data_IF_123947514416
#
_entry.id   IF_123947514416
#
_cell.length_a   1.000
_cell.length_b   1.000
_cell.length_c   1.000
_cell.angle_alpha   90.00
_cell.angle_beta   90.00
_cell.angle_gamma   90.00
#
_symmetry.space_group_name_H-M   'P 1'
#
loop_
_entity.id
_entity.type
_entity.pdbx_description
1 polymer ?
#
# COMPACT_ATOMS: atom_id res chain seq x y z
N UNK A 1 -25.55 -36.10 -33.14
CA UNK A 1 -26.81 -34.92 -33.69
C UNK A 1 -26.30 -34.19 -34.74
N UNK A 2 -25.71 -33.18 -35.06
CA UNK A 2 -25.32 -32.29 -36.53
C UNK A 2 -25.07 -32.46 -37.86
N UNK A 3 -24.44 -33.67 -37.58
CA UNK A 3 -24.04 -34.59 -39.24
C UNK A 3 -25.42 -35.25 -39.48
N UNK A 4 -26.07 -35.90 -38.79
CA UNK A 4 -27.43 -36.87 -39.29
C UNK A 4 -28.59 -35.97 -39.99
N UNK A 5 -28.53 -34.78 -39.29
CA UNK A 5 -29.28 -33.32 -39.58
C UNK A 5 -28.82 -32.79 -41.02
N UNK A 6 -27.63 -32.56 -41.32
CA UNK A 6 -27.09 -32.03 -42.96
C UNK A 6 -27.36 -33.47 -43.68
N UNK A 7 -27.31 -34.44 -43.54
CA UNK A 7 -27.62 -35.27 -44.99
C UNK A 7 -28.62 -35.23 -45.26
N UNK A 8 -30.00 -34.95 -45.02
CA UNK A 8 -31.17 -34.57 -46.05
C UNK A 8 -31.21 -33.33 -46.60
N UNK A 9 -30.58 -32.75 -46.42
CA UNK A 9 -30.09 -31.43 -46.71
C UNK A 9 -29.23 -31.70 -47.88
N UNK A 10 -28.39 -32.27 -48.11
CA UNK A 10 -27.14 -32.69 -48.81
C UNK A 10 -28.05 -33.44 -50.39
N UNK A 11 -29.01 -34.62 -49.85
CA UNK A 11 -29.96 -35.59 -50.49
C UNK A 11 -31.05 -33.82 -51.33
N UNK A 12 -31.39 -33.44 -50.29
CA UNK A 12 -32.49 -32.55 -51.40
C UNK A 12 -31.66 -31.67 -52.74
N UNK A 13 -30.16 -31.23 -52.40
CA UNK A 13 -29.22 -30.68 -53.09
C UNK A 13 -28.86 -31.32 -54.60
N UNK A 14 -28.52 -32.40 -54.10
CA UNK A 14 -28.33 -33.95 -55.02
C UNK A 14 -29.59 -34.17 -55.91
N UNK A 15 -31.01 -33.96 -55.60
CA UNK A 15 -32.19 -34.33 -56.37
C UNK A 15 -32.14 -33.41 -56.87
N UNK A 16 -32.24 -31.88 -56.47
CA UNK A 16 -32.56 -30.52 -57.58
C UNK A 16 -31.56 -30.86 -58.63
N UNK A 17 -30.27 -31.21 -58.21
CA UNK A 17 -29.35 -31.67 -59.64
C UNK A 17 -30.27 -32.76 -60.61
N UNK A 18 -30.60 -33.64 -59.53
CA UNK A 18 -30.86 -35.18 -60.31
C UNK A 18 -32.19 -34.50 -61.48
N UNK A 19 -33.13 -33.72 -60.84
CA UNK A 19 -34.44 -33.28 -62.02
C UNK A 19 -33.80 -32.41 -63.06
N UNK A 20 -32.87 -31.61 -62.43
CA UNK A 20 -32.34 -30.57 -63.89
C UNK A 20 -31.63 -31.39 -64.56
N UNK A 21 -30.65 -32.19 -64.21
CA UNK A 21 -30.05 -33.09 -64.99
C UNK A 21 -30.65 -33.55 -66.16
N UNK A 22 -31.76 -34.54 -65.46
CA UNK A 22 -32.68 -34.95 -66.52
C UNK A 22 -33.75 -34.48 -67.37
N UNK A 23 -34.12 -33.39 -66.63
CA UNK A 23 -35.13 -32.54 -67.71
C UNK A 23 -33.78 -32.04 -69.09
N UNK A 24 -32.65 -32.06 -68.90
CA UNK A 24 -31.72 -31.47 -70.00
C UNK A 24 -31.18 -33.13 -70.65
N UNK A 25 -31.59 -34.20 -70.33
CA UNK A 25 -30.67 -35.39 -70.97
C UNK A 25 -31.96 -35.51 -72.49
N UNK A 26 -31.14 -35.67 -73.02
CA UNK A 26 -31.89 -36.68 -74.39
C UNK A 26 -31.22 -38.08 -74.21
N UNK A 27 -31.79 -38.49 -75.54
CA UNK A 27 -31.38 -40.44 -75.59
C UNK A 27 -30.11 -40.49 -75.60
N UNK A 28 -29.54 -39.34 -76.88
CA UNK A 28 -28.09 -39.90 -77.40
C UNK A 28 -27.31 -39.16 -76.19
N UNK A 29 -27.51 -37.73 -75.10
CA UNK A 29 -26.43 -37.27 -73.93
C UNK A 29 -27.18 -37.98 -72.64
N UNK A 30 -27.14 -38.93 -71.91
CA UNK A 30 -27.92 -39.27 -71.07
C UNK A 30 -27.45 -39.30 -69.40
N UNK A 31 -27.73 -37.62 -69.04
CA UNK A 31 -27.02 -37.13 -67.64
C UNK A 31 -27.97 -37.71 -66.98
N UNK A 32 -27.20 -37.12 -65.50
CA UNK A 32 -28.13 -37.69 -64.38
C UNK A 32 -27.58 -38.80 -63.58
N UNK A 33 -27.34 -39.59 -64.82
CA UNK A 33 -27.03 -41.60 -63.81
C UNK A 33 -26.15 -41.26 -62.48
N UNK A 34 -25.49 -40.44 -62.54
CA UNK A 34 -24.10 -40.40 -61.28
C UNK A 34 -24.67 -39.32 -60.06
N UNK A 35 -25.30 -38.87 -60.47
CA UNK A 35 -25.97 -37.76 -59.20
C UNK A 35 -27.10 -38.76 -59.04
N UNK A 36 -27.90 -39.29 -59.50
CA UNK A 36 -29.13 -40.12 -59.13
C UNK A 36 -28.32 -41.18 -58.38
N UNK A 37 -27.09 -42.39 -58.94
CA UNK A 37 -26.32 -42.94 -57.92
C UNK A 37 -25.92 -42.50 -56.54
N UNK A 38 -25.31 -41.11 -56.60
CA UNK A 38 -24.78 -40.78 -55.69
C UNK A 38 -26.10 -40.43 -54.54
N UNK A 39 -27.02 -40.19 -54.86
CA UNK A 39 -27.75 -39.81 -53.92
C UNK A 39 -28.79 -41.11 -53.65
N UNK A 40 -28.69 -42.36 -54.47
CA UNK A 40 -29.11 -43.51 -53.82
C UNK A 40 -28.36 -44.13 -52.83
N UNK A 41 -26.79 -43.80 -52.36
CA UNK A 41 -26.01 -43.90 -52.04
C UNK A 41 -25.91 -42.99 -50.47
N UNK A 42 -26.12 -41.58 -50.92
CA UNK A 42 -26.40 -40.88 -49.67
C UNK A 42 -27.77 -41.33 -48.79
N UNK A 43 -29.09 -41.73 -49.55
CA UNK A 43 -30.43 -42.27 -48.96
C UNK A 43 -30.32 -43.63 -48.22
N UNK A 44 -29.21 -44.55 -48.82
CA UNK A 44 -28.89 -45.54 -48.09
C UNK A 44 -28.37 -45.27 -46.67
N UNK A 45 -26.98 -44.62 -46.47
CA UNK A 45 -26.22 -44.05 -45.86
C UNK A 45 -27.18 -43.42 -44.36
N UNK A 46 -28.02 -42.33 -44.84
CA UNK A 46 -29.18 -41.54 -44.36
C UNK A 46 -29.92 -42.75 -43.68
N UNK A 47 -30.31 -43.75 -44.05
CA UNK A 47 -31.29 -45.19 -43.05
C UNK A 47 -30.43 -45.54 -42.20
N UNK A 48 -29.50 -46.08 -42.48
CA UNK A 48 -28.47 -46.83 -41.54
C UNK A 48 -28.00 -45.73 -40.32
N UNK A 49 -27.93 -44.27 -40.75
CA UNK A 49 -27.72 -43.36 -39.82
C UNK A 49 -28.61 -42.94 -38.83
N UNK A 50 -29.54 -43.10 -39.44
CA UNK A 50 -30.80 -42.94 -38.50
C UNK A 50 -31.16 -44.14 -37.76
N UNK A 51 -30.82 -45.07 -38.42
CA UNK A 51 -31.39 -46.39 -37.57
C UNK A 51 -30.36 -46.47 -36.60
N UNK A 52 -28.89 -46.41 -36.31
CA UNK A 52 -27.84 -46.18 -35.43
C UNK A 52 -28.57 -44.87 -34.43
N UNK A 53 -28.54 -44.08 -34.58
CA UNK A 53 -28.85 -43.08 -33.94
C UNK A 53 -30.22 -43.26 -32.76
N UNK A 54 -31.28 -44.13 -33.30
CA UNK A 54 -32.01 -44.54 -33.02
C UNK A 54 -31.95 -45.45 -32.04
N UNK A 55 -30.88 -46.58 -32.28
CA UNK A 55 -30.32 -47.48 -31.37
C UNK A 55 -29.51 -47.20 -30.57
N UNK A 56 -28.78 -46.20 -30.71
CA UNK A 56 -28.42 -45.71 -29.44
C UNK A 56 -28.82 -44.88 -28.55
N UNK A 57 -29.69 -43.79 -29.18
CA UNK A 57 -30.50 -43.17 -28.28
C UNK A 57 -31.67 -44.02 -27.69
N UNK A 58 -31.98 -45.36 -28.11
CA UNK A 58 -32.79 -46.15 -27.23
C UNK A 58 -32.01 -47.15 -26.28
N UNK A 59 -30.42 -46.77 -25.80
CA UNK A 59 -29.57 -47.72 -25.20
C UNK A 59 -30.04 -46.48 -24.29
N UNK A 60 -28.79 -45.51 -24.65
CA UNK A 60 -28.48 -44.46 -23.46
C UNK A 60 -29.56 -44.07 -23.21
N UNK A 61 -30.74 -43.65 -23.24
CA UNK A 61 -31.83 -43.37 -22.71
C UNK A 61 -32.79 -44.17 -22.21
N UNK A 62 -32.48 -45.44 -22.23
CA UNK A 62 -32.32 -46.83 -21.14
C UNK A 62 -31.79 -47.02 -20.00
N UNK A 63 -30.60 -47.14 -20.23
CA UNK A 63 -29.30 -46.78 -19.54
C UNK A 63 -29.32 -45.30 -18.33
N UNK A 64 -29.84 -44.28 -18.77
CA UNK A 64 -30.36 -43.21 -17.93
C UNK A 64 -31.61 -43.27 -17.22
N UNK A 65 -32.18 -43.58 -17.09
CA UNK A 65 -34.30 -43.75 -17.15
C UNK A 65 -34.02 -43.32 -16.11
N UNK A 66 -33.51 -44.33 -14.86
CA UNK A 66 -33.42 -44.21 -13.48
C UNK A 66 -33.12 -42.40 -12.41
N UNK A 67 -32.48 -41.54 -13.34
CA UNK A 67 -31.47 -40.77 -13.32
C UNK A 67 -32.17 -39.74 -14.30
N UNK A 68 -33.15 -39.69 -14.90
CA UNK A 68 -34.03 -38.97 -15.09
C UNK A 68 -35.26 -38.14 -14.24
N UNK A 69 -35.73 -36.91 -14.67
CA UNK A 69 -37.04 -36.30 -13.75
C UNK A 69 -38.48 -37.19 -14.39
N UNK A 70 -39.31 -37.43 -13.61
CA UNK A 70 -40.66 -37.95 -14.34
C UNK A 70 -41.52 -37.24 -15.54
N UNK A 71 -40.80 -35.97 -15.80
CA UNK A 71 -41.12 -34.71 -16.71
C UNK A 71 -40.25 -35.44 -18.29
N UNK A 72 -38.66 -35.26 -17.80
CA UNK A 72 -37.63 -36.03 -18.72
C UNK A 72 -38.35 -37.50 -19.26
N UNK A 73 -38.35 -38.08 -18.36
CA UNK A 73 -38.84 -39.73 -19.03
C UNK A 73 -40.01 -39.44 -19.58
N UNK A 74 -41.69 -38.48 -19.92
CA UNK A 74 -42.16 -38.31 -20.62
C UNK A 74 -41.99 -38.34 -21.93
N UNK A 75 -41.02 -37.17 -21.76
CA UNK A 75 -40.61 -36.45 -22.82
C UNK A 75 -39.45 -37.39 -23.91
N UNK A 76 -38.68 -37.77 -23.13
CA UNK A 76 -37.95 -39.56 -23.98
C UNK A 76 -38.86 -40.31 -24.28
N UNK A 77 -39.83 -40.53 -23.64
CA UNK A 77 -40.90 -41.76 -24.49
C UNK A 77 -41.33 -41.07 -25.92
N UNK A 78 -41.82 -39.65 -25.82
CA UNK A 78 -42.09 -38.75 -26.77
C UNK A 78 -40.98 -38.66 -28.11
N UNK A 79 -40.29 -38.51 -27.69
CA UNK A 79 -38.65 -38.54 -28.40
C UNK A 79 -38.69 -39.77 -29.02
N UNK A 80 -38.28 -41.21 -28.11
CA UNK A 80 -37.79 -41.93 -28.48
C UNK A 80 -38.94 -42.56 -29.73
N UNK A 81 -40.32 -42.29 -30.13
CA UNK A 81 -41.51 -42.57 -30.70
C UNK A 81 -41.20 -41.73 -31.85
N UNK A 82 -40.63 -40.53 -31.84
CA UNK A 82 -40.63 -39.19 -33.12
C UNK A 82 -39.07 -40.11 -33.66
N UNK A 83 -38.38 -40.51 -32.83
CA UNK A 83 -37.10 -41.41 -33.80
C UNK A 83 -37.69 -42.43 -34.64
N UNK A 84 -37.97 -43.62 -34.07
CA UNK A 84 -38.53 -44.41 -34.78
C UNK A 84 -39.80 -44.38 -35.82
N UNK A 85 -40.47 -42.47 -36.24
CA UNK A 85 -41.22 -43.21 -36.73
C UNK A 85 -40.33 -41.87 -37.75
N UNK A 86 -38.82 -41.42 -37.62
CA UNK A 86 -37.90 -41.10 -38.74
C UNK A 86 -36.92 -42.18 -39.43
N UNK A 87 -36.95 -43.23 -38.48
CA UNK A 87 -36.27 -44.47 -39.03
C UNK A 87 -37.52 -45.07 -40.60
N UNK A 88 -38.63 -45.42 -40.21
CA UNK A 88 -39.46 -45.67 -41.03
C UNK A 88 -39.54 -44.57 -41.82
N UNK A 89 -39.50 -42.81 -42.16
CA UNK A 89 -39.78 -42.29 -43.32
C UNK A 89 -38.45 -42.33 -43.71
N UNK A 90 -37.04 -42.53 -43.23
CA UNK A 90 -36.10 -42.73 -44.06
C UNK A 90 -36.43 -43.98 -44.69
N UNK A 91 -36.76 -45.22 -44.20
CA UNK A 91 -37.11 -46.66 -45.14
C UNK A 91 -37.89 -46.39 -46.32
N UNK A 92 -38.96 -45.33 -46.03
CA UNK A 92 -40.13 -44.80 -47.16
C UNK A 92 -39.45 -44.51 -48.10
N UNK A 93 -38.37 -43.00 -47.83
CA UNK A 93 -37.62 -42.20 -48.95
C UNK A 93 -36.66 -43.81 -49.62
N UNK A 94 -35.82 -44.16 -48.98
CA UNK A 94 -35.12 -45.18 -49.71
C UNK A 94 -36.77 -46.37 -51.15
N UNK A 95 -37.39 -46.79 -50.31
CA UNK A 95 -38.52 -47.35 -51.47
C UNK A 95 -39.08 -46.41 -52.73
N UNK A 96 -39.16 -45.02 -52.10
CA UNK A 96 -39.36 -44.13 -53.11
C UNK A 96 -38.59 -43.34 -54.13
N UNK A 97 -36.85 -43.69 -53.08
CA UNK A 97 -35.83 -43.09 -54.37
C UNK A 97 -35.70 -44.32 -55.26
N UNK A 98 -35.96 -45.80 -55.12
CA UNK A 98 -36.21 -46.65 -56.76
C UNK A 98 -37.89 -46.10 -57.16
N UNK A 99 -38.40 -45.68 -57.06
CA UNK A 99 -39.94 -45.04 -57.87
C UNK A 99 -39.64 -44.02 -58.27
N UNK A 100 -38.43 -43.20 -57.78
CA UNK A 100 -37.99 -42.11 -58.28
C UNK A 100 -37.09 -42.39 -60.07
N UNK A 101 -36.52 -43.56 -59.82
CA UNK A 101 -35.80 -43.50 -61.10
C UNK A 101 -36.59 -44.23 -62.44
N UNK A 102 -37.98 -44.20 -62.59
CA UNK A 102 -38.56 -44.44 -63.61
C UNK A 102 -39.28 -43.43 -64.10
N UNK A 103 -39.64 -42.48 -63.75
CA UNK A 103 -39.47 -41.01 -64.74
C UNK A 103 -39.42 -39.22 -63.99
N UNK A 104 -39.13 -38.75 -64.67
CA UNK A 104 -39.33 -37.58 -64.58
C UNK A 104 -40.70 -36.60 -63.32
N UNK A 105 -41.32 -37.59 -63.55
CA UNK A 105 -42.48 -37.30 -62.93
C UNK A 105 -42.72 -37.59 -61.35
N UNK A 106 -41.72 -39.15 -61.19
CA UNK A 106 -41.49 -39.42 -59.79
C UNK A 106 -40.45 -39.03 -59.04
N UNK A 107 -39.56 -38.66 -59.79
CA UNK A 107 -38.26 -37.60 -59.63
C UNK A 107 -38.58 -35.76 -58.86
N UNK A 108 -39.79 -35.73 -59.43
CA UNK A 108 -40.26 -34.02 -58.76
C UNK A 108 -41.20 -34.72 -57.42
N UNK A 109 -41.71 -35.57 -57.33
CA UNK A 109 -42.47 -35.84 -56.19
C UNK A 109 -41.29 -36.42 -55.18
N UNK A 110 -40.52 -37.37 -55.53
CA UNK A 110 -39.29 -38.03 -54.52
C UNK A 110 -38.50 -36.26 -54.21
N UNK A 111 -38.41 -35.45 -54.87
CA UNK A 111 -37.88 -34.37 -54.31
C UNK A 111 -38.45 -33.56 -53.77
N UNK A 112 -40.15 -33.43 -53.65
CA UNK A 112 -41.00 -32.81 -53.01
C UNK A 112 -40.71 -33.47 -52.01
N UNK A 113 -41.48 -34.63 -51.25
CA UNK A 113 -41.16 -35.49 -50.30
C UNK A 113 -39.65 -35.45 -49.44
N UNK A 114 -38.43 -35.48 -49.98
CA UNK A 114 -37.68 -35.48 -50.02
C UNK A 114 -37.58 -33.89 -49.14
N UNK A 115 -37.82 -33.08 -49.60
CA UNK A 115 -37.85 -31.47 -48.94
C UNK A 115 -38.51 -31.54 -47.83
N UNK A 116 -39.65 -32.35 -47.37
CA UNK A 116 -40.47 -32.31 -46.76
C UNK A 116 -40.17 -33.45 -45.53
N UNK A 117 -39.15 -34.30 -45.18
CA UNK A 117 -38.55 -34.88 -44.83
C UNK A 117 -37.31 -34.32 -43.98
N UNK A 118 -36.74 -33.28 -44.87
CA UNK A 118 -35.58 -32.56 -44.50
C UNK A 118 -36.34 -31.51 -43.69
N UNK A 119 -37.39 -31.20 -43.58
CA UNK A 119 -37.99 -30.17 -42.65
C UNK A 119 -38.14 -30.68 -41.44
N UNK A 120 -38.71 -31.80 -41.39
CA UNK A 120 -38.98 -32.40 -40.55
C UNK A 120 -38.00 -33.26 -39.38
N UNK A 121 -37.11 -33.22 -40.15
CA UNK A 121 -35.76 -33.81 -39.61
C UNK A 121 -34.78 -32.21 -39.47
N UNK A 122 -34.69 -31.53 -39.46
CA UNK A 122 -34.84 -30.18 -38.42
C UNK A 122 -35.55 -29.88 -37.52
N UNK A 123 -36.73 -29.63 -37.68
CA UNK A 123 -37.68 -29.48 -36.64
C UNK A 123 -37.20 -30.56 -35.58
N UNK A 124 -37.40 -32.32 -35.84
CA UNK A 124 -36.63 -33.08 -34.54
C UNK A 124 -35.28 -33.04 -34.32
N UNK A 125 -34.40 -32.55 -34.98
CA UNK A 125 -32.70 -32.15 -34.68
C UNK A 125 -32.87 -30.83 -33.73
N UNK A 126 -33.76 -29.72 -33.72
CA UNK A 126 -33.91 -28.95 -32.48
C UNK A 126 -34.25 -29.28 -31.54
N UNK A 127 -35.71 -30.03 -31.29
CA UNK A 127 -36.49 -30.41 -30.33
C UNK A 127 -35.47 -31.96 -29.86
N UNK A 128 -35.11 -32.67 -30.30
CA UNK A 128 -33.98 -33.59 -29.64
C UNK A 128 -32.67 -32.91 -29.31
N UNK A 129 -32.29 -31.55 -29.49
CA UNK A 129 -31.32 -30.75 -29.08
C UNK A 129 -31.65 -30.00 -27.26
N UNK A 130 -33.08 -29.79 -27.61
CA UNK A 130 -33.44 -29.39 -26.16
C UNK A 130 -33.54 -30.09 -25.16
N UNK A 131 -34.18 -31.26 -25.41
CA UNK A 131 -34.45 -32.30 -24.68
C UNK A 131 -33.22 -32.93 -23.50
N UNK A 132 -31.85 -32.72 -24.91
CA UNK A 132 -30.50 -32.98 -24.02
C UNK A 132 -30.25 -31.92 -23.25
N UNK A 133 -30.53 -30.66 -23.49
CA UNK A 133 -30.10 -29.48 -22.80
C UNK A 133 -30.99 -29.86 -21.76
N UNK A 134 -31.87 -29.63 -21.64
CA UNK A 134 -32.47 -29.13 -20.20
C UNK A 134 -32.97 -30.41 -19.42
N UNK A 135 -33.37 -31.60 -20.21
CA UNK A 135 -33.59 -32.60 -19.08
C UNK A 135 -32.52 -34.05 -19.57
N UNK A 136 -31.84 -33.77 -20.23
CA UNK A 136 -30.46 -34.75 -20.43
C UNK A 136 -29.95 -34.35 -18.83
N UNK A 137 -28.74 -35.42 -18.27
CA UNK A 137 -28.57 -35.34 -16.73
C UNK A 137 -27.79 -34.12 -16.60
N UNK A 138 -28.17 -33.41 -15.86
CA UNK A 138 -27.68 -32.43 -15.02
C UNK A 138 -26.52 -31.49 -15.88
N UNK A 139 -27.17 -31.17 -17.49
CA UNK A 139 -26.40 -30.69 -18.21
C UNK A 139 -26.39 -29.25 -18.63
N UNK A 140 -28.01 -28.60 -18.23
CA UNK A 140 -28.06 -26.90 -17.82
C UNK A 140 -27.49 -26.91 -16.75
N UNK A 141 -27.55 -27.45 -15.66
CA UNK A 141 -26.84 -26.88 -14.77
C UNK A 141 -25.46 -27.09 -14.03
N UNK A 142 -24.66 -27.63 -15.16
CA UNK A 142 -23.55 -27.76 -15.19
C UNK A 142 -22.63 -26.82 -16.12
N UNK A 143 -23.58 -26.59 -17.82
CA UNK A 143 -23.33 -25.30 -17.85
C UNK A 143 -23.41 -24.02 -17.10
N UNK A 144 -24.40 -23.94 -16.03
CA UNK A 144 -24.56 -23.03 -15.24
C UNK A 144 -23.46 -22.79 -14.55
N UNK A 145 -23.52 -24.00 -13.46
CA UNK A 145 -22.09 -23.92 -12.91
C UNK A 145 -20.41 -24.09 -13.44
N UNK A 146 -20.44 -23.78 -14.76
CA UNK A 146 -19.34 -23.69 -15.36
C UNK A 146 -18.90 -22.25 -15.38
N UNK A 147 -20.12 -21.50 -15.74
CA UNK A 147 -20.47 -20.31 -15.96
C UNK A 147 -19.77 -19.67 -14.80
N UNK A 148 -20.33 -19.71 -13.30
CA UNK A 148 -20.38 -19.71 -12.35
C UNK A 148 -18.76 -19.85 -11.73
N UNK A 149 -17.88 -20.53 -12.50
CA UNK A 149 -16.92 -21.19 -11.79
C UNK A 149 -15.63 -20.46 -12.72
N UNK A 150 -16.21 -20.07 -14.13
CA UNK A 150 -15.28 -19.24 -14.72
C UNK A 150 -15.15 -17.64 -14.37
N UNK A 151 -16.92 -16.90 -13.82
CA UNK A 151 -16.92 -16.14 -13.51
C UNK A 151 -16.32 -15.61 -12.04
N UNK A 152 -16.47 -16.72 -11.13
CA UNK A 152 -15.44 -16.64 -9.73
C UNK A 152 -14.06 -17.21 -9.77
N UNK A 153 -13.24 -17.40 -11.02
CA UNK A 153 -12.40 -17.24 -10.57
C UNK A 153 -11.26 -16.36 -11.62
N UNK A 154 -12.23 -15.56 -12.34
CA UNK A 154 -11.71 -14.36 -12.98
C UNK A 154 -12.09 -13.17 -11.64
N UNK A 155 -13.24 -13.47 -11.16
CA UNK A 155 -13.17 -12.60 -9.39
C UNK A 155 -11.90 -13.29 -8.51
N UNK A 156 -11.45 -14.30 -8.91
CA UNK A 156 -10.10 -15.21 -7.86
C UNK A 156 -9.22 -14.34 -8.18
N UNK A 157 -9.03 -13.97 -9.56
CA UNK A 157 -7.88 -13.52 -10.26
C UNK A 157 -7.43 -12.08 -10.22
N UNK A 158 -8.58 -11.23 -10.18
CA UNK A 158 -8.34 -9.89 -9.78
C UNK A 158 -8.20 -9.52 -8.28
N UNK A 159 -8.96 -10.39 -7.52
CA UNK A 159 -8.53 -10.36 -5.72
C UNK A 159 -7.13 -10.63 -5.99
N UNK A 160 -6.49 -11.81 -6.43
CA UNK A 160 -4.85 -12.33 -6.50
C UNK A 160 -4.10 -11.56 -6.75
N UNK A 161 -4.27 -10.17 -8.10
CA UNK A 161 -3.32 -9.15 -8.04
C UNK A 161 -3.76 -8.00 -7.57
N UNK A 162 -5.13 -8.02 -6.86
CA UNK A 162 -5.35 -6.84 -5.68
C UNK A 162 -4.76 -7.53 -4.52
N UNK A 163 -4.37 -8.07 -4.48
CA UNK A 163 -3.68 -9.03 -3.01
C UNK A 163 -2.11 -9.04 -3.27
N UNK A 164 -1.29 -8.77 -4.21
CA UNK A 164 -0.42 -9.09 -4.96
C UNK A 164 -0.09 -7.25 -4.32
N UNK A 165 -0.66 -6.31 -5.34
CA UNK A 165 -0.38 -4.95 -5.07
C UNK A 165 -0.91 -4.80 -3.47
N UNK A 166 -1.35 -5.16 -3.16
CA UNK A 166 -1.58 -4.88 -1.55
C UNK A 166 -0.17 -5.16 -0.98
N UNK A 167 0.56 -6.60 -1.52
CA UNK A 167 1.60 -6.84 -0.57
C UNK A 167 2.88 -5.82 -0.55
N UNK A 168 2.97 -5.42 -2.06
CA UNK A 168 4.03 -4.36 -2.42
C UNK A 168 4.07 -3.07 -1.56
N UNK A 169 2.72 -3.00 -1.47
CA UNK A 169 2.68 -1.41 -0.66
C UNK A 169 3.23 -1.83 0.67
N UNK A 170 2.88 -2.67 1.00
CA UNK A 170 3.10 -3.41 2.52
C UNK A 170 4.53 -3.18 3.08
N UNK A 171 5.55 -4.00 1.81
CA UNK A 171 6.45 -4.05 2.34
C UNK A 171 7.53 -3.00 1.81
N UNK A 172 6.86 -1.84 0.95
CA UNK A 172 7.27 -0.06 1.19
C UNK A 172 7.56 0.69 2.17
N UNK A 173 6.16 0.24 3.17
CA UNK A 173 5.91 0.98 4.20
C UNK A 173 6.52 0.60 5.59
N UNK A 174 7.23 -1.01 5.43
CA UNK A 174 7.78 -1.70 6.50
C UNK A 174 9.22 -1.36 6.43
N UNK A 175 9.65 -0.84 4.92
CA UNK A 175 11.01 -0.37 4.65
C UNK A 175 11.38 1.39 5.25
N UNK A 176 10.46 2.26 4.91
CA UNK A 176 10.22 3.31 5.42
C UNK A 176 10.15 3.35 7.21
N UNK A 177 9.45 2.67 7.55
CA UNK A 177 9.30 2.86 8.65
C UNK A 177 10.57 2.10 10.07
N UNK A 178 11.59 1.25 9.02
CA UNK A 178 12.65 0.78 9.49
C UNK A 178 13.72 2.28 9.55
N UNK A 179 13.84 2.60 8.00
CA UNK A 179 14.49 3.75 8.25
C UNK A 179 14.01 4.71 9.29
N UNK A 180 13.38 5.34 9.68
CA UNK A 180 12.79 6.47 10.19
C UNK A 180 13.42 5.74 11.54
N UNK A 181 12.84 4.60 12.01
CA UNK A 181 13.55 3.94 13.35
C UNK A 181 15.09 4.12 13.57
N UNK A 182 15.39 3.34 12.75
CA UNK A 182 16.84 3.92 12.67
C UNK A 182 17.49 5.60 12.79
N UNK A 183 17.00 6.16 11.96
CA UNK A 183 17.05 7.66 12.20
C UNK A 183 16.80 8.51 13.46
N UNK A 184 15.51 8.00 14.10
CA UNK A 184 15.26 8.46 15.31
C UNK A 184 16.24 7.37 16.50
N UNK A 185 16.45 6.73 16.18
CA UNK A 185 17.45 6.17 17.12
C UNK A 185 18.84 6.64 17.44
N UNK A 186 19.60 6.79 16.25
CA UNK A 186 20.91 7.99 16.03
C UNK A 186 20.43 9.37 16.78
N UNK A 187 19.56 10.14 16.51
CA UNK A 187 19.05 11.29 16.93
C UNK A 187 18.71 10.88 18.35
N UNK A 188 18.52 9.99 19.26
CA UNK A 188 18.29 9.68 20.83
C UNK A 188 19.61 9.93 20.82
N UNK A 189 20.64 8.87 20.52
CA UNK A 189 22.20 8.52 20.98
C UNK A 189 23.23 9.94 21.16
N UNK A 190 22.55 10.83 19.91
CA UNK A 190 23.31 12.35 19.70
C UNK A 190 22.89 13.31 20.88
N UNK A 191 21.34 13.18 20.93
CA UNK A 191 20.55 13.95 21.97
C UNK A 191 21.07 13.52 23.45
N UNK A 192 21.73 12.05 23.57
CA UNK A 192 22.29 11.67 25.13
C UNK A 192 23.66 12.15 25.31
N UNK A 193 24.35 12.10 24.25
CA UNK A 193 26.07 12.35 24.03
C UNK A 193 26.21 13.80 24.32
N UNK A 194 25.17 14.79 23.82
CA UNK A 194 25.17 16.06 24.12
C UNK A 194 24.62 16.50 25.70
N UNK A 195 23.99 15.65 26.33
CA UNK A 195 23.40 16.24 27.44
C UNK A 195 24.62 15.39 28.32
N UNK A 196 25.25 14.84 28.31
CA UNK A 196 26.54 13.74 29.35
C UNK A 196 27.86 15.29 28.82
N UNK A 197 27.94 15.84 27.62
CA UNK A 197 29.30 16.57 27.53
C UNK A 197 28.35 18.15 28.12
N UNK A 198 26.83 18.39 27.96
CA UNK A 198 26.33 19.63 29.29
C UNK A 198 26.54 19.74 30.42
N UNK A 199 26.31 18.12 31.16
CA UNK A 199 26.60 17.71 32.25
C UNK A 199 27.94 17.60 32.84
N UNK A 200 29.02 17.03 32.09
CA UNK A 200 30.32 17.61 32.25
C UNK A 200 31.07 19.17 31.93
N UNK A 201 30.36 20.01 31.43
CA UNK A 201 30.69 20.98 31.18
C UNK A 201 30.39 22.05 32.61
N UNK A 202 28.62 21.59 33.17
CA UNK A 202 28.22 21.81 34.39
C UNK A 202 28.95 21.93 35.55
N UNK A 203 29.28 20.31 35.19
CA UNK A 203 30.38 19.90 36.53
C UNK A 203 31.88 20.96 36.68
N UNK A 204 32.28 21.48 35.69
CA UNK A 204 33.63 21.65 35.56
C UNK A 204 33.44 23.34 35.80
N UNK A 205 32.01 23.98 35.07
CA UNK A 205 31.75 25.04 35.94
C UNK A 205 31.75 25.44 37.05
N UNK A 206 30.85 24.07 37.64
CA UNK A 206 30.50 24.55 39.11
C UNK A 206 31.54 24.18 40.09
N UNK A 207 32.49 23.67 39.56
CA UNK A 207 33.90 23.45 40.37
C UNK A 207 35.04 24.45 40.46
N UNK A 208 35.04 25.31 39.17
CA UNK A 208 35.96 26.89 38.69
C UNK A 208 35.31 27.60 39.87
N UNK A 209 33.63 27.58 40.16
CA UNK A 209 32.90 28.36 40.99
C UNK A 209 33.21 28.56 42.16
N UNK A 210 33.15 27.26 42.96
CA UNK A 210 33.98 26.70 44.11
C UNK A 210 35.25 27.22 44.25
N UNK A 211 36.29 26.81 43.58
CA UNK A 211 37.53 26.95 43.95
C UNK A 211 38.00 28.15 43.73
N UNK A 212 37.58 29.39 42.74
CA UNK A 212 37.74 30.65 43.01
C UNK A 212 37.31 31.43 43.86
N UNK A 213 35.74 30.77 44.43
CA UNK A 213 35.28 31.00 45.89
C UNK A 213 36.17 31.50 47.29
N UNK A 214 36.73 29.65 47.18
CA UNK A 214 38.13 29.56 48.12
C UNK A 214 38.79 30.52 48.48
N UNK A 215 39.69 30.90 46.88
CA UNK A 215 40.91 31.57 46.95
C UNK A 215 40.04 33.14 47.24
N UNK A 216 39.32 33.64 46.92
CA UNK A 216 38.62 34.73 47.34
C UNK A 216 38.80 35.20 49.10
N UNK A 217 37.78 34.08 49.46
CA UNK A 217 38.21 33.84 51.07
C UNK A 217 39.32 33.84 51.96
N UNK A 218 40.53 33.15 51.11
CA UNK A 218 41.72 33.13 51.77
C UNK A 218 41.95 34.50 51.58
N UNK A 219 42.07 35.22 50.53
CA UNK A 219 42.37 36.59 50.25
C UNK A 219 42.21 37.54 51.19
N UNK A 220 40.58 37.29 51.60
CA UNK A 220 40.15 38.42 52.33
C UNK A 220 40.58 37.96 53.67
N UNK A 221 41.07 36.57 53.86
CA UNK A 221 41.81 36.24 55.71
C UNK A 221 43.13 37.07 55.49
N UNK A 222 44.02 37.27 54.20
CA UNK A 222 45.09 37.70 54.42
C UNK A 222 45.17 38.46 54.93
N UNK A 223 44.80 40.00 53.46
CA UNK A 223 43.98 40.95 53.57
C UNK A 223 43.58 41.89 55.10
N UNK A 224 42.72 40.98 55.58
CA UNK A 224 42.71 40.92 56.98
C UNK A 224 43.55 40.94 58.05
N UNK A 225 44.66 40.05 57.59
CA UNK A 225 45.38 39.84 59.01
C UNK A 225 46.61 40.93 58.58
N UNK A 226 46.79 41.45 57.73
CA UNK A 226 47.86 42.63 57.29
C UNK A 226 46.98 44.32 57.62
N UNK A 227 45.61 44.49 57.69
CA UNK A 227 45.20 45.26 58.45
C UNK A 227 44.66 44.97 59.68
N UNK A 228 45.06 44.65 60.43
CA UNK A 228 45.07 44.24 62.12
C UNK A 228 46.91 44.55 62.43
N UNK A 229 47.00 43.36 61.63
CA UNK A 229 48.88 43.85 62.02
C UNK A 229 49.61 45.59 62.20
N UNK A 230 49.07 45.96 60.67
CA UNK A 230 49.63 47.53 60.55
C UNK A 230 48.61 48.32 61.53
N UNK A 231 47.79 47.64 61.99
CA UNK A 231 46.76 48.85 63.15
C UNK A 231 47.14 48.44 63.85
N UNK A 232 47.90 47.94 64.64
CA UNK A 232 48.87 47.21 65.68
C UNK A 232 50.14 47.91 65.80
N UNK A 233 50.85 47.90 64.77
CA UNK A 233 51.81 48.44 64.36
C UNK A 233 51.96 50.64 64.59
N UNK A 234 50.42 50.60 64.10
CA UNK A 234 50.70 52.18 64.13
C UNK A 234 49.83 52.80 65.57
N UNK A 235 49.29 51.82 65.79
CA UNK A 235 48.91 51.87 67.45
C UNK A 235 50.39 52.18 68.77
N UNK A 236 51.50 51.30 68.26
CA UNK A 236 52.46 51.12 68.88
C UNK A 236 53.48 52.41 68.71
N UNK A 237 53.66 52.87 67.43
CA UNK A 237 54.06 53.79 66.39
C UNK A 237 54.05 55.26 67.33
N UNK A 238 52.22 55.56 67.55
CA UNK A 238 51.75 56.60 68.21
C UNK A 238 52.27 56.70 70.14
N UNK A 239 51.97 55.27 70.37
CA UNK A 239 51.92 55.26 72.00
C UNK A 239 54.09 55.91 72.07
N UNK A 240 54.82 55.04 71.08
CA UNK A 240 56.00 56.01 71.19
C UNK A 240 56.62 57.15 71.22
N UNK A 241 55.46 57.91 69.99
CA UNK A 241 56.18 59.26 69.74
C UNK A 241 55.49 60.11 71.17
N UNK A 242 54.50 59.81 71.68
CA UNK A 242 53.54 60.63 72.69
C UNK A 242 54.64 60.20 73.72
N UNK A 243 55.17 58.88 74.10
CA UNK A 243 56.27 59.27 75.26
C UNK A 243 57.55 59.55 75.21
N UNK A 244 57.91 59.95 74.10
CA UNK A 244 58.84 60.68 73.67
C UNK A 244 58.80 62.17 73.54
N UNK A 245 57.34 62.57 73.22
CA UNK A 245 57.13 64.10 73.45
C UNK A 245 56.92 64.53 74.83
N UNK A 246 56.29 63.58 75.51
CA UNK A 246 56.84 63.62 77.29
C UNK A 246 57.68 63.78 78.04
N UNK A 247 58.55 62.81 77.56
CA UNK A 247 59.95 62.99 78.37
C UNK A 247 60.47 64.31 77.76
N UNK A 248 60.37 64.84 76.16
CA UNK A 248 61.09 66.04 75.46
C UNK A 248 60.23 67.43 76.50
N UNK A 249 58.96 67.27 76.54
CA UNK A 249 57.92 68.01 77.81
C UNK A 249 58.89 68.41 78.64
N UNK A 250 58.98 67.22 79.68
CA UNK A 250 59.22 67.09 80.90
C UNK A 250 60.68 67.76 81.15
N UNK A 251 61.60 67.32 80.17
CA UNK A 251 63.24 67.96 80.43
C UNK A 251 63.19 69.30 79.94
N UNK A 252 62.27 69.87 79.42
CA UNK A 252 61.90 71.50 78.41
C UNK A 252 61.19 72.19 80.00
N UNK A 253 60.86 71.58 80.19
CA UNK A 253 59.99 72.09 81.91
C UNK A 253 61.04 72.30 83.05
N UNK A 254 62.10 71.03 82.98
CA UNK A 254 62.73 70.90 84.40
C UNK A 254 64.21 71.78 84.04
N UNK A 255 64.45 72.13 82.48
CA UNK A 255 65.45 73.32 82.45
C UNK A 255 64.72 74.57 82.82
N UNK A 256 63.59 75.05 82.49
CA UNK A 256 62.63 75.88 82.65
C UNK A 256 62.67 75.92 84.03
N UNK A 257 62.53 75.49 84.89
CA UNK A 257 62.25 75.60 86.18
C UNK A 257 63.63 75.90 87.18
N UNK A 258 64.88 75.17 86.76
CA UNK A 258 65.91 75.08 86.75
C UNK A 258 66.64 76.72 86.87
N UNK A 259 66.36 77.40 85.67
CA UNK A 259 66.74 78.33 85.09
C UNK A 259 65.45 79.56 85.40
N UNK A 260 64.76 79.27 86.46
CA UNK A 260 63.85 80.23 86.83
C UNK A 260 64.09 80.64 88.21
N UNK A 261 64.17 79.72 89.14
CA UNK A 261 64.80 79.18 90.70
C UNK A 261 65.59 79.81 91.04
N UNK A 262 66.86 79.80 89.97
CA UNK A 262 68.38 80.56 90.35
C UNK A 262 68.01 82.36 89.75
N UNK A 263 66.81 82.66 89.55
CA UNK A 263 66.53 84.07 88.95
C UNK A 263 65.88 85.31 89.44
N UNK A 264 64.95 84.91 90.50
CA UNK A 264 63.37 85.81 90.51
C UNK A 264 63.12 86.13 92.11
N UNK A 265 64.00 84.99 93.58
CA UNK A 265 64.42 85.68 94.79
C UNK A 265 66.26 86.09 93.71
N UNK A 266 66.55 87.25 94.83
CA UNK A 266 67.92 87.63 94.65
C UNK A 266 68.74 87.67 93.77
N UNK A 267 67.96 88.19 92.55
CA UNK A 267 68.82 89.11 91.13
C UNK A 267 69.22 88.14 90.12
N UNK A 268 69.74 88.59 88.62
CA UNK A 268 68.93 89.59 87.88
C UNK A 268 69.52 89.51 86.25
N UNK A 269 69.16 90.37 85.24
CA UNK A 269 68.19 91.12 84.65
C UNK A 269 68.12 91.04 82.96
N UNK A 270 68.02 91.81 82.43
CA UNK A 270 68.56 92.37 80.36
C UNK A 270 67.35 92.22 79.72
N UNK A 271 67.04 92.08 78.53
CA UNK A 271 65.66 92.22 77.89
C UNK A 271 65.22 92.20 76.01
N UNK A 272 64.42 91.73 75.26
CA UNK A 272 63.75 91.56 74.02
C UNK A 272 63.17 90.73 72.85
N UNK A 273 61.78 90.44 72.40
CA UNK A 273 61.48 90.43 70.95
C UNK A 273 60.69 88.89 70.08
N UNK A 274 59.50 88.89 69.62
CA UNK A 274 58.98 88.20 68.25
C UNK A 274 58.40 86.70 68.08
N UNK A 275 57.42 86.46 66.93
CA UNK A 275 56.62 85.60 66.51
C UNK A 275 55.68 85.05 65.01
N UNK A 276 55.10 84.26 64.29
CA UNK A 276 54.16 83.95 63.42
C UNK A 276 52.92 82.35 62.92
N UNK A 277 52.65 82.35 61.86
CA UNK A 277 51.32 81.03 61.37
C UNK A 277 50.39 80.51 59.86
N UNK A 278 49.73 79.97 59.33
CA UNK A 278 49.08 79.39 58.54
C UNK A 278 47.95 77.63 58.29
N UNK A 279 47.07 77.93 56.47
CA UNK A 279 46.23 77.17 56.52
C UNK A 279 45.36 75.88 55.04
N UNK A 280 44.30 75.79 54.41
CA UNK A 280 44.06 73.91 53.66
C UNK A 280 42.90 73.76 52.62
N UNK A 281 42.07 73.07 52.18
CA UNK A 281 41.30 72.23 51.08
C UNK A 281 39.97 72.35 50.22
N UNK A 282 38.88 71.46 49.43
CA UNK A 282 38.73 70.10 48.63
C UNK A 282 37.33 70.29 47.49
N UNK A 283 36.80 69.54 46.91
CA UNK A 283 36.09 67.92 46.15
C UNK A 283 34.44 68.57 44.98
N UNK A 284 33.85 67.78 44.25
CA UNK A 284 34.05 66.07 43.40
C UNK A 284 32.27 65.78 42.54
N UNK A 285 31.93 64.95 41.51
CA UNK A 285 30.90 64.85 40.42
C UNK A 285 29.99 63.66 39.58
N UNK A 286 28.97 63.18 39.00
CA UNK A 286 28.09 61.75 38.55
C UNK A 286 27.16 62.13 36.60
N UNK A 287 26.40 60.89 36.59
CA UNK A 287 26.29 60.20 35.17
C UNK A 287 24.71 60.33 34.63
N UNK A 288 24.51 59.28 33.24
CA UNK A 288 22.65 59.16 32.67
C UNK A 288 22.50 58.09 31.15
N UNK A 289 21.05 57.41 30.84
CA UNK A 289 20.75 56.76 29.57
C UNK A 289 19.47 57.26 29.40
N UNK A 290 18.53 56.68 28.05
CA UNK A 290 18.28 55.21 27.43
C UNK A 290 16.95 55.36 26.12
N UNK A 291 16.55 54.02 25.10
CA UNK A 291 15.03 53.58 24.50
C UNK A 291 14.43 53.35 23.15
N UNK A 292 13.53 52.71 22.74
CA UNK A 292 12.75 52.44 20.95
C UNK A 292 11.75 51.74 20.65
N UNK A 293 10.93 51.51 19.04
CA UNK A 293 9.98 50.19 18.44
C UNK A 293 10.13 50.30 17.39
N UNK A 294 8.87 49.94 16.47
CA UNK A 294 8.30 48.99 14.93
C UNK A 294 7.25 49.57 14.31
N UNK A 295 7.53 50.19 12.88
CA UNK A 295 6.65 50.13 11.73
C UNK A 295 7.35 50.93 10.30
N UNK A 296 7.12 49.98 9.10
CA UNK A 296 5.87 49.66 8.29
C UNK A 296 6.70 49.19 7.10
#
# INVERSE_FOLDING_TARGET
MHFAIALPIIIVILEVFNVFAKLTSTPENPKGKTVSALSLFMIVILFFVALGAYATGVTDGTNAWDTLSAEAQSEVKAHKLLGAYVVLSAFILLVFKFLSLIGTKSKVFFLLLTIAFAGLSLNQGKEGGELVFKDGVNIEKVADITSDLEDAKDELSEAEEAQSTLSDSSESLVKEKKELNEKVTQLNLEKTALTEEKAKLEESIEKLKSDSSKELEEIKAKAKIAIDEAKVNAKSMIETMKEKATETLNKAKDMANDAKESLSEELTPAPVAEDIKVEEPTTEEVVVEGNATKAE
#
